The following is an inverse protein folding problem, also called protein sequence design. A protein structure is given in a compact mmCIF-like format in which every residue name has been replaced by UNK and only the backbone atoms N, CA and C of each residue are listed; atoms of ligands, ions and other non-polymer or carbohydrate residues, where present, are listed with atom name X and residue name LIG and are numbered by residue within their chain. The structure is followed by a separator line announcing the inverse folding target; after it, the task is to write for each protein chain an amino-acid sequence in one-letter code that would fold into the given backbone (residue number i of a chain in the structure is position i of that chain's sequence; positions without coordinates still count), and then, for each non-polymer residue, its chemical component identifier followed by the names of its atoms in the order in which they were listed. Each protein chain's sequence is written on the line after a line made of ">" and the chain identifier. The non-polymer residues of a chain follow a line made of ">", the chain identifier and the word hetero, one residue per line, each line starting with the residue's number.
data_IF_569688590508
#
_entry.id   IF_569688590508
#
_cell.length_a   1.000
_cell.length_b   1.000
_cell.length_c   1.000
_cell.angle_alpha   90.00
_cell.angle_beta   90.00
_cell.angle_gamma   90.00
#
_symmetry.space_group_name_H-M   'P 1'
#
loop_
_entity.id
_entity.type
_entity.pdbx_description
1 polymer ?
#
# COMPACT_ATOMS: atom_id res chain seq x y z
N UNK A 1 47.66 15.09 0.50
CA UNK A 1 46.05 14.56 0.20
C UNK A 1 45.71 12.98 1.40
N UNK A 2 45.87 12.80 2.51
CA UNK A 2 46.10 12.09 3.56
C UNK A 2 45.63 10.60 3.32
N UNK A 3 47.15 10.05 3.55
CA UNK A 3 46.61 8.26 3.20
C UNK A 3 45.29 7.95 4.24
N UNK A 4 45.44 8.64 5.81
CA UNK A 4 44.15 8.38 6.44
C UNK A 4 42.98 8.08 6.18
N UNK A 5 42.97 9.46 5.36
CA UNK A 5 41.44 9.67 4.74
C UNK A 5 41.01 9.27 4.01
N UNK A 6 41.84 8.31 3.22
CA UNK A 6 41.70 7.01 2.39
C UNK A 6 41.19 5.68 3.20
N UNK A 7 41.74 5.63 3.94
CA UNK A 7 41.43 4.53 4.76
C UNK A 7 40.70 4.49 5.65
N UNK A 8 40.02 5.71 6.21
CA UNK A 8 39.09 6.01 6.85
C UNK A 8 37.35 5.95 6.16
N UNK A 9 37.35 6.15 4.72
CA UNK A 9 36.67 6.24 3.87
C UNK A 9 36.39 4.72 3.09
N UNK A 10 37.11 4.15 3.12
CA UNK A 10 37.17 3.22 2.37
C UNK A 10 36.96 1.63 3.00
N UNK A 11 37.96 1.50 4.30
CA UNK A 11 38.04 0.52 5.02
C UNK A 11 37.39 0.33 5.87
N UNK A 12 36.56 -0.46 6.00
CA UNK A 12 35.60 -0.98 6.89
C UNK A 12 35.86 -1.08 8.82
N UNK A 13 35.28 -0.71 9.59
CA UNK A 13 35.54 -0.91 10.69
C UNK A 13 35.17 -2.00 11.26
N UNK A 14 34.13 -3.06 10.93
CA UNK A 14 33.28 -4.34 11.03
C UNK A 14 33.73 -5.02 10.06
N UNK A 15 34.05 -6.45 10.18
CA UNK A 15 34.17 -7.85 9.49
C UNK A 15 32.57 -7.40 8.13
N UNK A 16 33.40 -7.69 7.16
CA UNK A 16 32.51 -7.69 5.71
C UNK A 16 31.06 -8.90 6.18
N UNK A 17 31.76 -9.88 6.64
CA UNK A 17 30.33 -10.96 7.42
C UNK A 17 29.21 -9.98 8.22
N UNK A 18 29.83 -9.59 9.01
CA UNK A 18 28.71 -8.79 9.96
C UNK A 18 28.00 -7.42 9.37
N UNK A 19 28.92 -6.76 8.17
CA UNK A 19 28.02 -6.05 7.20
C UNK A 19 26.96 -6.66 6.56
N UNK A 20 26.75 -8.06 6.19
CA UNK A 20 26.14 -8.77 5.68
C UNK A 20 24.70 -9.20 6.54
N UNK A 21 25.42 -10.06 7.39
CA UNK A 21 24.13 -10.15 8.85
C UNK A 21 23.20 -9.29 9.50
N UNK A 22 24.15 -7.95 9.84
CA UNK A 22 23.27 -7.14 10.44
C UNK A 22 22.00 -6.67 9.33
N UNK A 23 22.11 -6.12 8.77
CA UNK A 23 20.91 -5.77 7.32
C UNK A 23 20.39 -6.86 7.23
N UNK A 24 20.63 -8.45 6.75
CA UNK A 24 19.58 -9.05 6.94
C UNK A 24 18.57 -9.55 8.26
N UNK A 25 19.14 -9.66 9.32
CA UNK A 25 18.72 -10.03 10.46
C UNK A 25 17.35 -8.89 10.97
N UNK A 26 18.12 -7.77 10.80
CA UNK A 26 16.84 -6.20 11.10
C UNK A 26 16.09 -6.22 9.91
N UNK A 27 16.73 -6.31 8.72
CA UNK A 27 15.29 -6.68 7.59
C UNK A 27 14.63 -7.63 7.98
N UNK A 28 14.49 -8.79 8.14
CA UNK A 28 13.60 -9.97 8.52
C UNK A 28 12.82 -9.33 9.56
N UNK A 29 13.41 -8.84 10.68
CA UNK A 29 12.73 -8.76 11.71
C UNK A 29 11.44 -7.46 11.62
N UNK A 30 12.48 -6.27 10.84
CA UNK A 30 11.22 -5.22 10.62
C UNK A 30 10.16 -6.03 9.21
N UNK A 31 9.93 -6.93 8.41
CA UNK A 31 8.65 -7.70 7.93
C UNK A 31 8.12 -8.11 8.78
N UNK A 32 8.55 -9.19 10.15
CA UNK A 32 7.97 -9.70 11.16
C UNK A 32 7.31 -8.46 11.62
N UNK A 33 7.70 -7.31 12.19
CA UNK A 33 7.15 -6.42 12.70
C UNK A 33 6.35 -5.44 12.07
N UNK A 34 6.25 -5.12 10.77
CA UNK A 34 5.55 -4.24 10.03
C UNK A 34 3.97 -5.33 9.32
N UNK A 35 4.57 -7.05 9.95
CA UNK A 35 3.32 -7.41 9.24
C UNK A 35 2.33 -8.12 10.52
N UNK A 36 2.93 -7.69 11.97
CA UNK A 36 2.40 -7.50 13.03
C UNK A 36 1.52 -6.24 13.24
N UNK A 37 2.39 -5.17 12.76
CA UNK A 37 1.58 -3.97 13.04
C UNK A 37 -0.18 -4.12 11.91
N UNK A 38 -0.05 -4.83 10.83
CA UNK A 38 -1.45 -4.62 10.46
C UNK A 38 -1.16 -4.37 8.92
N UNK A 39 -2.05 -4.54 7.58
CA UNK A 39 -2.24 -3.54 6.62
C UNK A 39 -2.43 -2.62 6.02
N UNK A 40 -2.90 -2.04 7.77
CA UNK A 40 -3.43 -0.40 6.90
C UNK A 40 -2.19 0.40 7.52
N UNK A 41 -1.04 0.04 7.84
CA UNK A 41 0.18 0.81 7.86
C UNK A 41 0.74 1.22 6.84
N UNK A 42 0.68 0.41 5.59
CA UNK A 42 1.45 0.64 4.14
C UNK A 42 0.78 1.30 3.14
N UNK A 43 -0.66 1.57 3.44
CA UNK A 43 -1.10 2.33 1.92
C UNK A 43 -2.33 3.66 2.58
N UNK A 44 -2.56 3.35 4.15
CA UNK A 44 -3.19 4.77 4.69
C UNK A 44 -2.41 5.58 5.89
N UNK A 45 -1.22 5.56 5.63
CA UNK A 45 -0.44 6.36 6.71
C UNK A 45 -0.88 7.53 7.13
N UNK A 46 -0.89 7.72 8.40
CA UNK A 46 -1.51 8.96 9.10
C UNK A 46 0.07 9.63 9.80
N UNK A 47 -0.62 10.76 10.06
CA UNK A 47 0.88 11.51 10.91
C UNK A 47 1.88 10.42 11.82
N UNK A 48 0.89 9.70 12.43
CA UNK A 48 1.20 8.62 13.97
C UNK A 48 2.05 7.83 12.84
N UNK A 49 1.63 7.53 11.92
CA UNK A 49 2.16 6.26 11.59
C UNK A 49 3.65 6.37 10.78
N UNK A 50 4.07 7.64 10.22
CA UNK A 50 5.10 8.42 9.39
C UNK A 50 5.75 8.73 10.49
N UNK A 51 5.94 9.10 11.87
CA UNK A 51 6.38 9.28 13.06
C UNK A 51 6.80 7.85 13.95
N UNK A 52 5.78 6.87 13.78
CA UNK A 52 6.42 5.35 13.99
C UNK A 52 7.99 5.34 13.01
N UNK A 53 7.66 5.10 11.90
CA UNK A 53 8.40 4.52 10.56
C UNK A 53 9.77 5.33 10.64
N UNK A 54 9.80 6.58 11.08
CA UNK A 54 10.72 7.48 10.79
C UNK A 54 12.00 7.63 12.88
N UNK A 55 11.01 6.94 13.44
CA UNK A 55 11.70 6.66 14.46
C UNK A 55 12.49 5.46 14.70
N UNK A 56 11.22 4.24 14.32
CA UNK A 56 11.85 3.13 13.83
C UNK A 56 13.07 2.77 12.95
N UNK A 57 13.02 3.69 11.53
CA UNK A 57 14.41 3.62 10.79
C UNK A 57 15.81 3.96 11.65
N UNK A 58 15.36 5.28 12.15
CA UNK A 58 16.84 5.88 13.14
C UNK A 58 16.88 4.57 14.38
N UNK A 59 16.04 4.09 14.94
CA UNK A 59 16.30 2.99 15.95
C UNK A 59 17.00 1.99 15.27
N UNK A 60 16.73 1.05 14.47
CA UNK A 60 17.68 0.33 13.76
C UNK A 60 18.55 0.33 13.17
N UNK A 61 19.41 2.23 12.60
CA UNK A 61 20.46 3.07 11.69
C UNK A 61 21.31 1.83 12.74
N UNK A 62 21.84 2.38 13.87
CA UNK A 62 22.97 1.51 14.45
C UNK A 62 23.28 0.19 14.45
N UNK A 63 21.79 -0.77 14.19
CA UNK A 63 22.22 -2.15 14.36
C UNK A 63 22.59 -2.60 12.63
N UNK A 64 22.09 -1.74 11.65
CA UNK A 64 22.79 -2.06 10.50
C UNK A 64 23.47 -1.50 10.43
N UNK A 65 24.27 -0.09 10.34
CA UNK A 65 25.85 0.14 10.38
C UNK A 65 26.62 -0.44 11.77
N UNK A 66 26.38 -0.67 13.00
CA UNK A 66 27.10 -1.02 13.58
C UNK A 66 28.12 0.22 14.22
N UNK A 67 29.40 -0.06 14.43
CA UNK A 67 30.33 1.14 14.96
C UNK A 67 30.97 1.15 13.45
N UNK A 68 30.52 1.76 11.94
CA UNK A 68 31.14 1.73 10.94
C UNK A 68 31.04 2.80 9.77
N UNK A 69 31.58 3.80 9.91
CA UNK A 69 31.17 5.23 9.52
C UNK A 69 32.01 4.98 7.50
N UNK A 70 32.45 4.11 7.37
CA UNK A 70 33.03 3.88 6.49
C UNK A 70 31.95 3.78 4.84
N UNK A 71 32.63 4.47 3.58
CA UNK A 71 31.46 4.41 2.65
C UNK A 71 31.56 3.47 1.85
N UNK A 72 32.64 2.49 1.98
CA UNK A 72 32.49 0.89 1.88
C UNK A 72 31.66 0.46 2.14
N UNK A 73 31.37 0.22 3.90
CA UNK A 73 30.59 -0.40 4.56
C UNK A 73 28.92 0.09 4.53
N UNK A 74 29.28 1.00 4.40
CA UNK A 74 27.68 1.46 3.59
C UNK A 74 27.20 1.05 2.36
N UNK A 75 27.92 1.02 1.61
CA UNK A 75 27.47 0.65 0.17
C UNK A 75 27.83 -0.82 0.56
N UNK A 76 28.50 -1.67 1.33
CA UNK A 76 28.31 -3.18 1.29
C UNK A 76 26.65 -3.40 2.12
N UNK A 77 26.50 -2.86 3.32
CA UNK A 77 24.88 -2.98 3.95
C UNK A 77 23.78 -2.56 2.92
N UNK A 78 24.05 -1.40 2.56
CA UNK A 78 22.91 -0.96 1.26
C UNK A 78 22.49 -2.15 0.35
N UNK A 79 23.45 -2.63 -0.34
CA UNK A 79 23.87 -3.97 -1.67
C UNK A 79 23.06 -4.58 -1.01
N UNK A 80 23.26 -5.11 0.21
CA UNK A 80 22.90 -6.41 0.97
C UNK A 80 21.27 -6.40 1.16
N UNK A 81 20.79 -4.91 1.34
CA UNK A 81 19.46 -4.55 1.72
C UNK A 81 18.59 -5.14 0.35
N UNK A 82 18.91 -4.89 -0.77
CA UNK A 82 18.78 -4.40 -1.97
C UNK A 82 18.43 -6.08 -2.38
N UNK A 83 19.99 -6.76 -2.33
CA UNK A 83 19.55 -8.13 -2.86
C UNK A 83 18.55 -8.93 -1.81
N UNK A 84 18.64 -8.66 -0.70
CA UNK A 84 17.79 -9.67 0.47
C UNK A 84 16.80 -9.25 -0.31
N UNK A 85 16.15 -7.67 -0.15
CA UNK A 85 14.69 -7.51 -0.87
C UNK A 85 14.49 -8.34 -1.98
N UNK A 86 14.93 -8.35 -3.42
CA UNK A 86 14.72 -8.62 -4.30
C UNK A 86 14.75 -10.01 -3.95
N UNK A 87 15.92 -11.04 -3.42
CA UNK A 87 15.17 -12.46 -3.50
C UNK A 87 14.25 -12.83 -2.85
N UNK A 88 13.78 -11.92 -1.60
CA UNK A 88 12.15 -11.81 -0.80
C UNK A 88 11.39 -12.07 -1.41
N UNK A 89 11.29 -10.62 -2.43
CA UNK A 89 10.18 -10.29 -3.87
C UNK A 89 10.01 -11.77 -4.33
N UNK A 90 10.93 -11.94 -5.07
CA UNK A 90 11.46 -13.17 -5.98
C UNK A 90 11.07 -14.16 -5.63
N UNK A 91 11.42 -15.14 -4.50
CA UNK A 91 10.86 -15.95 -3.97
C UNK A 91 9.39 -16.13 -3.22
N UNK A 92 8.80 -14.89 -3.06
CA UNK A 92 6.85 -15.14 -2.68
C UNK A 92 6.60 -15.58 -3.95
N UNK A 93 6.79 -14.49 -4.49
CA UNK A 93 6.59 -14.60 -6.25
C UNK A 93 6.09 -16.12 -7.05
N UNK A 94 6.74 -16.93 -6.68
CA UNK A 94 7.17 -18.38 -6.82
C UNK A 94 6.35 -18.96 -6.07
N UNK A 95 5.49 -18.47 -4.54
CA UNK A 95 5.25 -19.53 -3.49
C UNK A 95 4.26 -18.74 -3.55
N UNK A 96 3.07 -18.63 -3.57
CA UNK A 96 2.04 -17.54 -3.59
C UNK A 96 1.09 -18.29 -2.52
N UNK A 97 1.14 -19.23 -1.13
CA UNK A 97 0.38 -19.55 -0.28
C UNK A 97 1.50 -19.00 1.07
N UNK A 98 2.90 -18.72 0.57
CA UNK A 98 3.78 -17.77 1.38
C UNK A 98 3.30 -16.16 1.40
N UNK A 99 3.56 -16.14 0.16
CA UNK A 99 2.58 -14.23 -0.28
C UNK A 99 1.47 -14.22 0.38
N UNK A 100 0.53 -14.64 0.38
CA UNK A 100 -0.89 -14.72 1.08
C UNK A 100 -0.35 -15.13 2.61
N UNK A 101 0.52 -15.54 3.33
CA UNK A 101 0.71 -15.53 4.85
C UNK A 101 1.51 -13.75 5.41
N UNK A 102 2.43 -13.86 3.82
CA UNK A 102 3.21 -12.53 4.43
C UNK A 102 2.26 -11.37 3.97
N UNK A 103 1.83 -11.24 3.14
CA UNK A 103 1.29 -10.33 2.31
C UNK A 103 -0.48 -10.05 3.43
N UNK A 104 -0.75 -10.82 3.30
CA UNK A 104 -2.38 -11.35 3.59
C UNK A 104 -3.18 -11.61 2.73
N UNK A 105 -4.35 -12.02 2.79
CA UNK A 105 -5.76 -12.01 2.37
C UNK A 105 -6.77 -10.43 1.94
N UNK A 106 -7.18 -10.34 0.83
CA UNK A 106 -8.06 -9.24 0.68
C UNK A 106 -8.95 -9.07 1.43
N UNK A 107 -9.58 -8.25 2.30
CA UNK A 107 -10.45 -8.14 3.11
C UNK A 107 -11.41 -7.49 2.37
N UNK A 108 -13.31 -7.58 2.75
CA UNK A 108 -13.93 -6.77 2.16
C UNK A 108 -14.59 -5.68 3.55
N UNK A 109 -14.73 -4.67 2.99
CA UNK A 109 -15.23 -3.69 4.03
C UNK A 109 -16.57 -3.58 3.70
N UNK A 110 -16.64 -3.11 2.45
CA UNK A 110 -18.43 -3.21 1.95
C UNK A 110 -18.51 -4.05 1.02
N UNK A 111 -19.55 -5.06 1.42
CA UNK A 111 -20.35 -5.84 0.65
C UNK A 111 -21.53 -5.59 -0.04
N UNK A 112 -22.29 -5.63 -1.12
CA UNK A 112 -23.37 -5.02 -1.44
C UNK A 112 -24.26 -3.76 -0.96
N UNK A 113 -23.09 -3.03 -0.60
CA UNK A 113 -23.50 -1.32 -0.28
C UNK A 113 -23.87 -1.71 1.73
N UNK A 114 -23.74 -2.62 2.42
CA UNK A 114 -23.50 -3.37 3.85
C UNK A 114 -21.93 -3.10 3.90
N UNK A 115 -21.84 -1.93 4.88
CA UNK A 115 -20.82 -1.67 5.95
C UNK A 115 -20.26 -3.27 6.80
N UNK A 116 -19.24 -3.82 6.94
CA UNK A 116 -19.10 -4.95 7.25
C UNK A 116 -18.00 -4.38 8.61
N UNK A 117 -18.98 -4.12 9.83
CA UNK A 117 -17.94 -3.50 11.09
C UNK A 117 -17.32 -4.32 11.65
N UNK A 118 -16.97 -5.85 11.77
CA UNK A 118 -16.65 -6.64 12.43
C UNK A 118 -15.13 -6.81 11.55
N UNK A 119 -15.09 -6.70 10.34
CA UNK A 119 -14.18 -5.91 9.67
C UNK A 119 -13.35 -4.89 9.41
N UNK A 120 -13.86 -4.20 9.77
CA UNK A 120 -13.74 -2.67 10.26
C UNK A 120 -12.78 -2.18 11.14
N UNK A 121 -13.60 -3.28 12.58
CA UNK A 121 -12.92 -3.40 14.29
C UNK A 121 -11.79 -4.13 13.81
N UNK A 122 -11.64 -5.15 13.28
CA UNK A 122 -10.48 -5.79 13.17
C UNK A 122 -9.22 -5.35 12.16
N UNK A 123 -9.33 -4.60 11.52
CA UNK A 123 -8.58 -3.61 10.74
C UNK A 123 -8.13 -2.49 11.50
N UNK A 124 -9.06 -2.30 12.32
CA UNK A 124 -8.85 -1.09 12.87
C UNK A 124 -9.08 0.17 11.92
N UNK A 125 -9.96 0.22 11.33
CA UNK A 125 -10.18 1.01 10.19
C UNK A 125 -11.84 2.27 10.83
N UNK A 126 -11.50 3.25 10.58
CA UNK A 126 -12.96 4.17 10.93
C UNK A 126 -13.78 3.99 10.32
N UNK A 127 -15.17 4.22 10.08
CA UNK A 127 -15.95 4.97 9.03
C UNK A 127 -15.71 5.96 8.55
N UNK A 128 -15.04 6.53 9.06
CA UNK A 128 -14.49 8.32 8.85
C UNK A 128 -13.14 8.02 7.66
N UNK A 129 -11.91 7.06 7.81
CA UNK A 129 -11.15 6.86 7.48
C UNK A 129 -11.57 6.43 5.84
N UNK A 130 -12.92 5.78 5.93
CA UNK A 130 -13.48 5.03 5.02
C UNK A 130 -13.84 5.49 3.72
N UNK A 131 -14.60 7.08 4.62
CA UNK A 131 -15.34 7.80 3.66
C UNK A 131 -13.91 8.60 2.91
N UNK A 132 -12.78 9.30 3.59
CA UNK A 132 -12.33 9.58 3.13
C UNK A 132 -11.31 9.41 2.07
N UNK A 133 -11.29 7.61 1.99
CA UNK A 133 -10.45 6.67 1.49
C UNK A 133 -11.86 7.06 0.09
N UNK A 134 -12.92 6.86 0.43
CA UNK A 134 -13.83 7.12 -0.99
C UNK A 134 -14.06 8.29 -1.61
N UNK A 135 -13.90 9.32 -0.94
CA UNK A 135 -13.78 10.93 -1.60
C UNK A 135 -12.65 11.24 -2.21
N UNK A 136 -11.31 10.46 -1.53
CA UNK A 136 -9.90 10.58 -2.46
C UNK A 136 -10.18 9.71 -4.00
N UNK A 137 -11.23 8.87 -4.57
CA UNK A 137 -10.98 8.25 -5.25
C UNK A 137 -12.64 8.58 -6.22
N UNK A 138 -12.99 9.81 -5.90
CA UNK A 138 -14.26 10.23 -6.21
C UNK A 138 -15.87 10.05 -5.94
N UNK A 139 -15.82 9.05 -4.86
CA UNK A 139 -16.96 8.61 -4.53
C UNK A 139 -17.43 9.58 -3.81
N UNK A 140 -18.89 10.65 -3.90
CA UNK A 140 -19.37 11.57 -2.87
C UNK A 140 -19.97 11.28 -1.64
N UNK A 141 -20.53 9.92 -1.67
CA UNK A 141 -20.68 8.99 -0.39
C UNK A 141 -20.56 7.38 -0.33
N UNK A 142 -20.74 6.85 0.90
CA UNK A 142 -20.37 5.11 0.80
C UNK A 142 -21.50 4.73 0.26
N UNK A 143 -22.73 5.51 0.15
CA UNK A 143 -23.77 4.28 -0.42
C UNK A 143 -23.97 4.25 -2.32
N UNK A 144 -23.04 5.21 -2.52
CA UNK A 144 -22.82 4.70 -3.94
C UNK A 144 -21.61 3.79 -4.31
N UNK A 145 -21.32 3.18 -3.43
CA UNK A 145 -20.21 1.87 -3.29
C UNK A 145 -21.22 0.87 -3.26
N UNK A 146 -20.99 -0.32 -4.34
CA UNK A 146 -21.37 -1.38 -3.82
C UNK A 146 -20.50 -2.17 -3.27
N UNK A 147 -19.32 -2.33 -3.54
CA UNK A 147 -17.95 -3.21 -2.35
C UNK A 147 -16.88 -2.21 -2.30
N UNK A 148 -16.33 -2.39 -1.17
CA UNK A 148 -14.63 -1.54 -0.69
C UNK A 148 -14.15 -2.96 -0.21
N UNK A 149 -12.87 -2.83 -0.66
CA UNK A 149 -11.88 -4.35 -0.53
C UNK A 149 -10.46 -3.78 0.05
N UNK A 150 -10.34 -4.08 1.47
CA UNK A 150 -9.03 -3.89 1.59
C UNK A 150 -7.88 -4.41 1.21
N UNK A 151 -7.13 -4.34 0.28
CA UNK A 151 -6.25 -5.25 -0.71
C UNK A 151 -4.98 -5.27 0.59
N UNK A 152 -4.54 -6.56 0.10
CA UNK A 152 -2.92 -6.82 1.13
C UNK A 152 -2.07 -5.72 1.07
N UNK A 153 -1.76 -4.50 0.62
CA UNK A 153 -1.05 -3.54 -0.07
C UNK A 153 -1.57 -2.26 1.02
N UNK A 154 -2.78 -2.63 1.60
CA UNK A 154 -3.42 -1.67 2.29
C UNK A 154 -4.39 -0.51 1.84
N UNK A 155 -3.92 -0.45 -0.30
CA UNK A 155 -4.67 0.37 -0.34
C UNK A 155 -6.57 -0.10 -0.38
N UNK A 156 -7.07 0.66 -0.40
CA UNK A 156 -8.70 0.75 -0.31
C UNK A 156 -9.43 0.54 -2.10
N UNK A 157 -9.55 -0.65 -2.41
CA UNK A 157 -10.61 -0.30 -3.69
C UNK A 157 -11.95 -0.21 -3.39
N UNK A 158 -12.38 0.65 -4.57
CA UNK A 158 -13.87 0.40 -4.36
C UNK A 158 -14.48 0.45 -5.76
N UNK A 159 -16.03 -0.41 -6.15
CA UNK A 159 -16.40 -0.82 -6.74
C UNK A 159 -17.85 0.09 -6.72
N UNK A 160 -18.00 0.98 -7.25
CA UNK A 160 -19.12 1.63 -8.04
C UNK A 160 -20.70 0.77 -7.79
N UNK A 161 -22.28 1.17 -7.61
CA UNK A 161 -22.98 0.34 -7.82
C UNK A 161 -23.63 0.65 -8.96
N UNK A 162 -23.61 0.03 -9.78
CA UNK A 162 -24.73 -0.26 -11.35
C UNK A 162 -26.21 0.00 -11.15
N UNK A 163 -26.43 0.46 -11.84
CA UNK A 163 -26.64 1.51 -12.63
C UNK A 163 -25.54 2.56 -11.86
N UNK A 164 -24.50 3.09 -12.30
CA UNK A 164 -23.95 4.60 -11.64
C UNK A 164 -25.07 5.60 -11.89
N UNK A 165 -24.72 7.19 -10.59
CA UNK A 165 -25.63 7.75 -11.80
C UNK A 165 -25.66 8.36 -12.58
N UNK A 166 -24.45 8.39 -13.30
CA UNK A 166 -24.02 9.50 -14.70
C UNK A 166 -24.52 8.32 -15.86
N UNK A 167 -24.26 6.91 -15.16
CA UNK A 167 -25.25 6.03 -16.61
C UNK A 167 -26.63 6.05 -16.69
N UNK A 168 -27.31 6.16 -15.45
CA UNK A 168 -29.14 6.01 -15.14
C UNK A 168 -29.55 7.62 -15.79
N UNK A 169 -28.18 8.79 -15.76
CA UNK A 169 -28.60 9.91 -16.76
C UNK A 169 -28.49 10.26 -17.73
N UNK A 170 -27.45 9.27 -18.39
CA UNK A 170 -27.35 9.15 -20.09
C UNK A 170 -28.60 8.36 -20.19
N UNK A 171 -28.72 7.30 -19.80
CA UNK A 171 -30.04 6.34 -19.93
C UNK A 171 -31.09 7.51 -20.52
N UNK A 172 -31.69 8.27 -19.49
CA UNK A 172 -33.00 8.92 -19.01
C UNK A 172 -32.58 10.14 -20.43
N UNK A 173 -31.53 10.50 -21.11
CA UNK A 173 -31.27 11.35 -22.11
C UNK A 173 -30.98 10.55 -22.94
N UNK A 174 -30.93 9.36 -23.43
CA UNK A 174 -31.01 8.92 -24.79
C UNK A 174 -32.36 8.60 -24.80
N UNK A 175 -33.06 7.73 -23.72
CA UNK A 175 -34.87 8.12 -23.55
C UNK A 175 -35.47 9.43 -24.00
N UNK A 176 -35.08 10.80 -23.77
CA UNK A 176 -35.45 12.20 -24.17
C UNK A 176 -35.57 12.20 -25.30
N UNK A 177 -34.11 11.99 -26.23
CA UNK A 177 -33.97 12.54 -27.30
C UNK A 177 -34.39 11.17 -28.12
N UNK A 178 -34.69 9.67 -28.32
CA UNK A 178 -35.65 9.10 -29.26
C UNK A 178 -37.09 9.71 -28.68
N UNK A 179 -37.76 10.13 -27.77
CA UNK A 179 -38.61 10.66 -27.38
C UNK A 179 -39.14 11.72 -28.93
N UNK A 180 -38.04 12.58 -28.37
CA UNK A 180 -37.94 14.57 -29.64
C UNK A 180 -38.22 13.68 -31.02
N UNK A 181 -36.94 12.77 -31.58
CA UNK A 181 -36.98 12.39 -32.85
C UNK A 181 -38.20 11.14 -33.08
N UNK A 182 -38.77 10.60 -32.13
CA UNK A 182 -40.09 10.04 -32.55
C UNK A 182 -41.28 11.37 -33.06
N UNK A 183 -41.48 12.41 -32.20
CA UNK A 183 -42.33 13.47 -32.86
C UNK A 183 -41.57 14.45 -33.62
N UNK A 184 -40.70 14.71 -34.02
CA UNK A 184 -40.09 14.94 -34.82
C UNK A 184 -40.71 14.20 -36.31
N UNK A 185 -40.36 12.68 -36.22
CA UNK A 185 -40.66 11.99 -37.48
C UNK A 185 -42.35 11.79 -37.66
N UNK A 186 -43.22 11.97 -36.60
CA UNK A 186 -44.33 12.56 -36.83
C UNK A 186 -44.95 13.31 -37.59
N UNK A 187 -44.19 15.10 -37.18
CA UNK A 187 -44.88 15.98 -37.50
C UNK A 187 -44.11 16.30 -38.91
N UNK A 188 -43.31 15.48 -39.60
CA UNK A 188 -42.60 15.54 -40.66
C UNK A 188 -43.18 14.48 -41.71
N UNK A 189 -44.37 13.71 -41.37
CA UNK A 189 -45.13 12.79 -41.85
C UNK A 189 -46.51 13.57 -42.19
N UNK A 190 -46.89 13.95 -41.43
CA UNK A 190 -48.13 15.13 -41.03
C UNK A 190 -48.51 16.45 -42.26
#
# INVERSE_FOLDING_TARGET
>A
MDAALWRDLFHPDVSILEKIIRPILVYAFLIAGLRLAGKRELAQLNAFDLVVLLTLSNTVQNAIIGNDNSVSGGIIGATTLLVVNYIVVRFLYFHEPLDRLIEGEPEVLIDCGQLQKEVLEKELITIQELEEAAHKQGFASLDLIDRAILEPGGAISFLAKQPTPEETHYDDILKRLDTIAAELSRLRSA
#
